data_IF_091267345720
#
_entry.id   IF_091267345720
#
_cell.length_a   1.000
_cell.length_b   1.000
_cell.length_c   1.000
_cell.angle_alpha   90.00
_cell.angle_beta   90.00
_cell.angle_gamma   90.00
#
_symmetry.space_group_name_H-M   'P 1'
#
loop_
_entity.id
_entity.type
_entity.pdbx_description
1 polymer ?
#
# COMPACT_ATOMS: atom_id res chain seq x y z
N UNK A 1 -28.17 16.96 23.99
CA UNK A 1 -26.81 15.80 23.46
C UNK A 1 -27.21 14.99 22.32
N UNK A 2 -26.98 14.76 21.29
CA UNK A 2 -27.29 13.81 20.30
C UNK A 2 -27.04 12.22 20.36
N UNK A 3 -27.44 11.93 20.78
CA UNK A 3 -27.05 10.00 20.70
C UNK A 3 -26.54 9.39 19.59
N UNK A 4 -25.09 10.06 19.26
CA UNK A 4 -24.70 9.23 18.52
C UNK A 4 -24.89 7.93 18.60
N UNK A 5 -25.37 6.87 17.66
CA UNK A 5 -25.46 5.82 17.65
C UNK A 5 -23.78 5.00 16.75
N UNK A 6 -23.58 4.37 17.46
CA UNK A 6 -22.42 3.85 16.40
C UNK A 6 -22.66 2.82 14.91
N UNK A 7 -22.15 3.38 13.75
CA UNK A 7 -22.17 2.98 12.86
C UNK A 7 -22.09 1.61 12.65
N UNK A 8 -22.98 0.81 12.15
CA UNK A 8 -22.73 -0.69 11.50
C UNK A 8 -21.18 -0.22 11.19
N UNK A 9 -20.42 -1.45 11.32
CA UNK A 9 -19.18 -1.82 10.77
C UNK A 9 -19.06 -2.01 9.34
N UNK A 10 -18.61 -1.43 8.69
CA UNK A 10 -18.22 -1.50 7.06
C UNK A 10 -17.38 -2.17 7.09
N UNK A 11 -17.37 -3.30 6.18
CA UNK A 11 -17.46 -4.71 5.95
C UNK A 11 -16.13 -4.71 4.65
N UNK A 12 -14.97 -4.52 5.24
CA UNK A 12 -13.45 -4.61 4.50
C UNK A 12 -13.11 -5.64 4.41
N UNK A 13 -12.06 -6.06 3.33
CA UNK A 13 -10.99 -7.29 3.74
C UNK A 13 -10.52 -7.82 4.84
N UNK A 14 -10.08 -6.84 6.07
CA UNK A 14 -9.78 -6.69 7.19
C UNK A 14 -9.85 -5.59 7.75
N UNK A 15 -10.38 -4.62 7.10
CA UNK A 15 -11.18 -3.42 7.64
C UNK A 15 -12.44 -2.98 8.29
N UNK A 16 -13.06 -2.90 9.61
CA UNK A 16 -14.52 -2.85 9.44
C UNK A 16 -14.66 -1.44 9.85
N UNK A 17 -13.83 -0.20 9.51
CA UNK A 17 -13.67 1.25 10.09
C UNK A 17 -13.40 1.72 8.64
N UNK A 18 -13.97 3.21 8.91
CA UNK A 18 -13.47 4.13 7.54
C UNK A 18 -13.30 5.56 8.53
N UNK A 19 -12.05 5.18 9.55
CA UNK A 19 -12.11 6.49 10.50
C UNK A 19 -11.35 7.11 9.47
N UNK A 20 -11.68 8.52 9.35
CA UNK A 20 -10.49 9.70 9.03
C UNK A 20 -9.42 9.57 10.01
N UNK A 21 -8.08 10.14 8.94
CA UNK A 21 -6.62 9.78 8.84
C UNK A 21 -6.29 11.09 10.20
N UNK A 22 -5.16 11.26 10.63
CA UNK A 22 -4.73 11.88 11.65
C UNK A 22 -4.25 13.49 10.68
N UNK A 23 -4.57 13.59 9.50
CA UNK A 23 -3.89 14.50 8.87
C UNK A 23 -5.54 15.11 8.05
N UNK A 24 -6.12 14.48 8.15
CA UNK A 24 -7.15 15.65 8.05
C UNK A 24 -7.87 16.77 9.09
N UNK A 25 -8.54 17.66 8.41
CA UNK A 25 -8.73 18.66 9.19
C UNK A 25 -10.30 18.72 9.58
N UNK A 26 -11.50 17.67 8.88
CA UNK A 26 -12.48 17.24 9.62
C UNK A 26 -12.31 15.79 9.24
N UNK A 27 -13.24 15.32 10.65
CA UNK A 27 -13.60 14.08 10.90
C UNK A 27 -14.71 14.16 10.60
N UNK A 28 -15.34 12.34 9.67
CA UNK A 28 -16.42 12.02 8.97
C UNK A 28 -16.83 10.99 10.24
N UNK A 29 -17.89 11.23 10.64
CA UNK A 29 -18.35 10.13 11.24
C UNK A 29 -19.68 9.95 10.73
N UNK A 30 -19.79 8.49 10.58
CA UNK A 30 -20.82 7.55 9.95
C UNK A 30 -21.70 7.91 11.16
N UNK A 31 -23.42 8.15 10.69
CA UNK A 31 -24.50 8.30 11.81
C UNK A 31 -24.99 7.40 11.18
N UNK A 32 -26.03 6.64 11.93
CA UNK A 32 -26.54 5.93 11.05
C UNK A 32 -28.22 6.77 11.68
N UNK A 33 -29.17 6.61 10.36
CA UNK A 33 -30.20 7.80 10.18
C UNK A 33 -31.79 7.23 10.89
N UNK A 34 -31.47 5.54 10.44
CA UNK A 34 -32.79 4.91 11.37
C UNK A 34 -32.90 4.38 10.39
N UNK A 35 -32.74 4.40 8.69
CA UNK A 35 -32.83 3.51 7.53
C UNK A 35 -31.89 2.30 7.52
N UNK A 36 -31.92 1.29 8.04
CA UNK A 36 -31.19 0.21 8.05
C UNK A 36 -31.52 -0.34 6.46
N UNK A 37 -29.72 -0.45 5.79
CA UNK A 37 -29.71 -1.30 4.84
C UNK A 37 -29.27 -2.16 5.30
N UNK A 38 -30.38 -3.23 4.56
CA UNK A 38 -29.35 -4.90 4.43
C UNK A 38 -28.38 -4.87 4.32
N UNK A 39 -27.85 -6.01 4.67
CA UNK A 39 -26.56 -6.48 4.46
C UNK A 39 -26.55 -7.27 3.34
N UNK A 40 -27.62 -7.65 2.53
CA UNK A 40 -27.99 -7.72 1.08
C UNK A 40 -27.27 -6.56 0.00
N UNK A 41 -27.70 -5.86 0.53
CA UNK A 41 -27.59 -4.28 -0.31
C UNK A 41 -26.36 -3.60 -0.17
N UNK A 42 -25.03 -4.06 0.68
CA UNK A 42 -23.96 -3.21 0.80
C UNK A 42 -23.12 -3.74 -0.47
N UNK A 43 -22.89 -2.91 -1.21
CA UNK A 43 -21.94 -3.43 -3.26
C UNK A 43 -20.55 -3.84 -2.48
N UNK A 44 -19.69 -4.95 -3.24
CA UNK A 44 -18.89 -5.62 -2.69
C UNK A 44 -17.81 -4.33 -2.55
N UNK A 45 -16.94 -4.51 -2.09
CA UNK A 45 -15.86 -3.40 -1.44
C UNK A 45 -14.70 -3.80 -2.78
N UNK A 46 -15.14 -2.52 -3.69
CA UNK A 46 -14.41 -2.18 -5.43
C UNK A 46 -12.65 -1.72 -4.95
N UNK A 47 -11.93 -2.50 -5.51
CA UNK A 47 -10.53 -1.65 -6.00
C UNK A 47 -10.37 -0.93 -6.65
N UNK A 48 -10.26 0.26 -6.36
CA UNK A 48 -9.66 0.82 -7.41
C UNK A 48 -8.20 1.47 -7.30
N UNK A 49 -7.35 1.47 -8.66
CA UNK A 49 -6.25 1.72 -8.70
C UNK A 49 -5.92 3.15 -9.42
N UNK A 50 -4.92 3.95 -8.60
CA UNK A 50 -4.31 5.88 -9.07
C UNK A 50 -2.30 5.11 -9.77
N UNK A 51 -2.59 5.59 -10.67
CA UNK A 51 -1.52 5.55 -11.26
C UNK A 51 0.13 6.72 -10.26
N UNK A 52 0.49 6.52 -9.73
CA UNK A 52 1.51 7.51 -8.98
C UNK A 52 2.74 7.37 -9.84
N UNK A 53 3.53 8.66 -10.67
CA UNK A 53 4.66 8.47 -10.92
C UNK A 53 5.55 9.40 -9.85
N UNK A 54 6.41 8.77 -9.07
CA UNK A 54 7.40 9.52 -8.54
C UNK A 54 8.77 9.54 -9.22
N UNK A 55 9.52 10.82 -8.23
CA UNK A 55 10.85 10.71 -9.36
C UNK A 55 11.98 9.91 -8.99
N UNK A 56 11.65 9.00 -7.91
CA UNK A 56 12.89 7.94 -7.41
C UNK A 56 11.79 6.67 -6.75
N UNK A 57 12.50 5.60 -6.76
CA UNK A 57 11.81 4.45 -6.25
C UNK A 57 12.76 4.09 -5.25
N UNK A 58 14.29 3.84 -5.31
CA UNK A 58 14.95 3.66 -3.85
C UNK A 58 14.49 4.96 -2.69
N UNK A 59 13.77 4.07 -1.71
CA UNK A 59 13.40 4.92 -0.68
C UNK A 59 14.82 4.17 0.49
N UNK A 60 15.48 5.44 1.26
CA UNK A 60 16.55 5.36 2.19
C UNK A 60 15.79 5.46 3.93
N UNK A 61 16.49 4.82 4.18
CA UNK A 61 16.13 4.22 5.82
C UNK A 61 17.16 4.28 6.94
N UNK A 62 17.30 4.92 7.16
CA UNK A 62 18.37 5.66 8.43
C UNK A 62 18.40 5.28 9.74
N UNK A 63 16.98 4.61 10.22
CA UNK A 63 16.46 4.14 11.22
C UNK A 63 17.24 2.72 11.95
N UNK A 64 18.37 2.52 12.83
CA UNK A 64 19.29 1.16 13.36
C UNK A 64 18.63 -0.04 13.87
N UNK A 65 17.08 0.25 14.10
CA UNK A 65 16.05 -1.06 14.41
C UNK A 65 15.84 -1.34 13.23
N UNK A 66 16.19 -1.03 11.98
CA UNK A 66 15.64 -2.15 10.60
C UNK A 66 17.24 -2.22 9.99
N UNK A 67 17.26 -3.99 9.58
CA UNK A 67 18.42 -4.27 8.58
C UNK A 67 18.85 -4.11 7.70
N UNK A 68 18.18 -2.71 7.02
CA UNK A 68 18.37 -2.61 5.53
C UNK A 68 18.38 -0.91 5.36
N UNK A 69 18.93 -0.63 4.86
CA UNK A 69 19.26 0.93 3.87
C UNK A 69 18.16 1.38 3.37
N UNK A 70 17.74 0.59 2.14
CA UNK A 70 16.78 0.50 1.32
C UNK A 70 16.11 0.01 1.08
N UNK A 71 14.74 0.30 0.13
CA UNK A 71 13.79 -0.47 0.22
C UNK A 71 13.03 -0.06 -1.10
N UNK A 72 12.16 -0.93 -1.65
CA UNK A 72 11.35 -0.78 -2.90
C UNK A 72 10.23 -1.43 -2.56
N UNK A 73 8.59 0.18 -2.73
CA UNK A 73 7.52 -0.44 -2.68
C UNK A 73 6.78 0.11 -4.14
N UNK A 74 6.47 -0.85 -4.67
CA UNK A 74 6.04 -0.84 -6.31
C UNK A 74 4.37 0.04 -6.17
N UNK A 75 3.27 -0.34 -4.65
CA UNK A 75 2.73 -0.09 -4.32
C UNK A 75 2.30 0.84 -3.31
N UNK A 76 1.31 1.29 -3.23
CA UNK A 76 0.86 2.17 -1.99
C UNK A 76 -0.50 1.38 -1.61
N UNK A 77 -0.70 0.96 -0.63
CA UNK A 77 -2.06 0.30 -0.08
C UNK A 77 -1.75 -1.50 -0.57
N UNK A 78 -2.94 -2.12 0.39
CA UNK A 78 -2.78 -3.58 0.17
C UNK A 78 -4.24 -4.06 0.05
N UNK A 79 -4.24 -5.00 -1.08
CA UNK A 79 -5.73 -5.91 -0.98
C UNK A 79 -5.88 -6.78 0.07
N UNK A 80 -4.45 -7.30 0.70
CA UNK A 80 -4.53 -8.74 1.50
C UNK A 80 -5.13 -8.37 2.83
N UNK A 81 -5.54 -6.80 2.81
CA UNK A 81 -6.43 -6.56 4.03
C UNK A 81 -5.85 -6.66 5.06
N UNK A 82 -4.64 -7.29 5.68
CA UNK A 82 -4.46 -8.03 7.18
C UNK A 82 -4.85 -6.85 8.20
N UNK A 83 -5.40 -7.24 9.15
CA UNK A 83 -5.97 -6.78 10.11
C UNK A 83 -4.96 -6.16 11.16
N UNK A 84 -3.66 -6.69 11.16
CA UNK A 84 -2.11 -6.23 11.77
C UNK A 84 -0.95 -5.51 11.35
N UNK A 85 -2.10 -5.04 10.30
CA UNK A 85 -0.79 -4.38 9.20
C UNK A 85 -0.10 -3.37 9.87
N UNK A 86 1.62 -2.77 10.25
CA UNK A 86 1.64 -1.53 10.56
C UNK A 86 1.87 -0.58 9.79
N UNK A 87 1.80 -1.15 8.43
CA UNK A 87 1.48 -0.37 7.06
C UNK A 87 0.42 1.06 6.62
N UNK A 88 -1.02 0.33 7.68
CA UNK A 88 -2.33 1.35 7.24
C UNK A 88 -2.06 2.39 7.79
N UNK A 89 -1.51 3.43 8.69
CA UNK A 89 -0.98 4.67 9.29
C UNK A 89 -0.72 5.39 8.18
N UNK A 90 0.10 4.36 6.77
CA UNK A 90 0.28 5.58 5.87
C UNK A 90 -0.43 5.79 5.11
N UNK A 91 -1.61 5.30 4.63
CA UNK A 91 -2.59 5.76 3.80
C UNK A 91 -2.68 7.52 4.49
N UNK A 92 -2.99 7.76 5.49
CA UNK A 92 -3.09 9.06 6.06
C UNK A 92 -2.44 9.99 5.49
N UNK A 93 -0.97 9.95 4.84
CA UNK A 93 0.03 11.03 4.10
C UNK A 93 -0.85 11.12 3.06
N UNK A 94 -1.82 10.31 2.48
CA UNK A 94 -2.45 10.47 0.90
C UNK A 94 -3.94 11.28 1.36
N UNK A 95 -4.34 11.81 2.77
CA UNK A 95 -5.43 12.31 2.90
C UNK A 95 -7.15 11.25 2.68
N UNK A 96 -6.06 9.90 2.98
CA UNK A 96 -6.91 8.73 3.05
C UNK A 96 -7.46 7.70 4.16
N UNK A 97 -8.51 7.40 4.46
CA UNK A 97 -8.43 6.50 5.69
C UNK A 97 -7.51 5.13 5.79
N UNK A 98 -6.85 4.42 7.08
CA UNK A 98 -6.02 3.26 7.47
C UNK A 98 -6.73 2.20 7.57
N UNK A 99 -8.19 2.45 7.25
CA UNK A 99 -9.44 1.23 7.11
C UNK A 99 -9.76 1.07 5.96
N UNK A 100 -10.75 0.99 5.32
CA UNK A 100 -11.02 0.74 4.38
C UNK A 100 -10.64 1.26 3.26
N UNK A 101 -9.83 2.49 3.41
CA UNK A 101 -9.27 2.76 1.93
C UNK A 101 -7.81 2.72 1.81
N UNK A 102 -7.14 2.09 2.74
CA UNK A 102 -6.12 0.95 2.59
C UNK A 102 -6.10 -0.27 1.50
N UNK A 103 -7.52 -0.91 1.55
CA UNK A 103 -7.50 -2.05 1.33
C UNK A 103 -8.61 -1.68 -0.23
N UNK A 104 -8.77 -0.84 -0.73
CA UNK A 104 -9.86 -0.20 -1.66
C UNK A 104 -9.32 0.94 -2.63
N UNK A 105 -8.28 1.72 -2.24
CA UNK A 105 -8.14 2.89 -2.77
C UNK A 105 -6.31 2.80 -2.62
N UNK A 106 -5.78 2.10 -4.01
CA UNK A 106 -4.68 1.77 -4.14
C UNK A 106 -3.67 2.84 -4.91
N UNK A 107 -2.14 2.82 -4.93
CA UNK A 107 -1.58 3.54 -5.63
C UNK A 107 -0.72 2.07 -6.65
N UNK A 108 -0.35 2.62 -7.53
CA UNK A 108 0.67 1.61 -8.53
C UNK A 108 1.46 2.66 -9.16
N UNK A 109 2.62 2.21 -9.17
CA UNK A 109 3.92 3.01 -9.64
C UNK A 109 4.54 2.27 -11.08
N UNK A 110 4.08 2.55 -12.21
CA UNK A 110 4.20 1.44 -13.56
C UNK A 110 5.68 1.98 -14.41
N UNK A 111 6.41 3.16 -13.88
CA UNK A 111 7.62 3.60 -14.31
C UNK A 111 8.86 2.86 -13.12
N UNK A 112 8.09 1.82 -12.39
CA UNK A 112 9.16 1.68 -11.09
C UNK A 112 10.65 0.82 -11.79
N UNK A 113 10.22 -0.09 -13.05
CA UNK A 113 11.68 -0.41 -13.16
C UNK A 113 12.53 0.20 -13.96
N UNK A 114 12.06 1.71 -14.71
CA UNK A 114 12.62 2.27 -15.13
C UNK A 114 13.30 3.16 -14.26
N UNK A 115 12.63 3.78 -13.59
CA UNK A 115 13.29 4.70 -12.40
C UNK A 115 14.42 3.53 -11.39
N UNK A 116 14.60 2.51 -11.33
CA UNK A 116 15.05 1.70 -10.78
C UNK A 116 16.18 1.40 -11.59
N UNK A 117 16.46 1.17 -12.86
CA UNK A 117 17.43 1.27 -13.98
C UNK A 117 18.43 2.78 -13.68
N UNK A 118 17.51 3.30 -13.96
CA UNK A 118 17.91 4.62 -14.22
C UNK A 118 19.17 5.48 -12.60
N UNK A 119 18.53 4.65 -11.58
CA UNK A 119 18.59 4.74 -10.16
C UNK A 119 19.98 3.90 -9.89
N UNK A 120 20.23 2.62 -10.22
CA UNK A 120 21.73 1.72 -10.54
C UNK A 120 22.62 2.20 -11.33
N UNK A 121 22.18 2.39 -12.26
CA UNK A 121 23.41 3.78 -13.42
C UNK A 121 23.84 4.66 -13.05
N UNK A 122 23.83 5.44 -11.81
CA UNK A 122 24.45 6.23 -10.81
C UNK A 122 25.98 5.59 -10.67
N UNK A 123 26.81 7.21 -11.08
CA UNK A 123 27.98 6.30 -10.99
C UNK A 123 28.43 6.53 -9.39
N UNK A 124 27.69 6.98 -8.41
CA UNK A 124 28.09 6.99 -7.19
C UNK A 124 26.91 6.15 -6.37
N UNK A 125 26.53 5.27 -7.46
CA UNK A 125 25.32 4.15 -6.47
C UNK A 125 26.50 2.80 -6.00
N UNK A 126 26.22 2.33 -4.82
CA UNK A 126 27.05 1.11 -4.35
C UNK A 126 25.90 0.19 -3.77
N UNK A 127 26.13 -1.19 -4.43
CA UNK A 127 24.99 -2.11 -4.41
C UNK A 127 25.08 -2.54 -2.98
N UNK A 128 24.07 -2.66 -2.14
CA UNK A 128 23.22 -3.42 -1.32
C UNK A 128 21.99 -3.76 -1.51
N UNK A 129 21.89 -4.97 -0.07
CA UNK A 129 20.34 -5.46 -0.51
C UNK A 129 19.18 -4.48 -0.32
N UNK A 130 18.36 -4.42 -1.36
CA UNK A 130 17.30 -4.08 -1.44
C UNK A 130 16.40 -4.89 -0.85
N UNK A 131 15.46 -4.31 -0.21
CA UNK A 131 13.92 -4.97 0.67
C UNK A 131 13.08 -4.21 0.12
N UNK A 132 12.18 -5.36 -0.40
CA UNK A 132 10.66 -5.34 -1.12
C UNK A 132 9.54 -6.10 -0.45
N UNK A 133 8.63 -5.43 -0.28
CA UNK A 133 7.57 -5.48 0.46
C UNK A 133 7.50 -5.17 2.13
N UNK A 134 8.12 -3.82 2.07
CA UNK A 134 8.67 -3.61 3.43
C UNK A 134 7.44 -2.02 4.03
N UNK A 135 6.42 -2.01 3.28
CA UNK A 135 5.16 -1.45 3.78
C UNK A 135 3.71 -1.92 3.01
N UNK A 136 3.76 -2.66 1.86
CA UNK A 136 3.07 -2.97 0.93
C UNK A 136 3.50 -4.63 0.41
N UNK A 137 2.49 -5.33 0.75
CA UNK A 137 2.86 -6.48 -0.87
C UNK A 137 2.98 -6.26 -1.45
N UNK A 138 4.00 -6.80 -2.28
CA UNK A 138 4.75 -6.57 -3.83
C UNK A 138 3.63 -7.47 -4.78
N UNK A 139 3.45 -8.82 -4.27
CA UNK A 139 2.35 -9.77 -4.97
C UNK A 139 1.24 -9.43 -4.55
N UNK A 140 0.64 -8.84 -4.40
CA UNK A 140 -0.85 -8.69 -4.05
C UNK A 140 -1.46 -8.81 -5.27
N UNK A 141 -3.22 -8.73 -5.02
CA UNK A 141 -3.64 -9.30 -6.43
C UNK A 141 -3.66 -8.21 -7.50
N UNK A 142 -3.57 -7.03 -7.55
CA UNK A 142 -3.36 -6.01 -8.46
C UNK A 142 -1.95 -6.22 -9.43
N UNK A 143 -0.98 -7.13 -8.97
CA UNK A 143 0.32 -7.45 -9.59
C UNK A 143 0.37 -8.58 -11.04
N UNK A 144 -1.27 -9.26 -10.93
CA UNK A 144 -1.58 -10.06 -11.54
C UNK A 144 -1.77 -9.29 -12.71
N UNK A 145 -2.21 -7.79 -13.23
CA UNK A 145 -2.96 -7.20 -13.57
C UNK A 145 -1.21 -6.20 -14.34
N UNK A 146 -0.87 -5.58 -13.26
CA UNK A 146 0.01 -4.53 -13.82
C UNK A 146 1.58 -4.93 -14.11
N UNK A 147 1.79 -6.19 -12.85
CA UNK A 147 2.85 -6.66 -13.84
C UNK A 147 4.30 -6.01 -13.40
N UNK A 148 4.26 -5.25 -12.45
CA UNK A 148 5.65 -3.77 -11.71
C UNK A 148 6.64 -5.07 -11.45
N UNK A 149 6.05 -6.30 -10.66
CA UNK A 149 7.14 -6.53 -9.58
C UNK A 149 8.20 -7.38 -10.75
N UNK A 150 7.01 -7.91 -11.29
CA UNK A 150 8.53 -8.57 -12.74
C UNK A 150 9.46 -7.51 -13.40
N UNK A 151 8.93 -6.50 -13.61
CA UNK A 151 9.64 -5.28 -14.08
C UNK A 151 10.99 -5.17 -13.31
N UNK A 152 10.58 -4.38 -12.36
CA UNK A 152 11.68 -4.56 -11.00
C UNK A 152 12.60 -5.79 -10.98
N UNK A 153 12.25 -6.64 -10.80
CA UNK A 153 12.92 -8.59 -10.40
C UNK A 153 14.14 -8.55 -11.93
N UNK A 154 13.47 -7.84 -13.29
CA UNK A 154 13.97 -8.19 -14.84
C UNK A 154 15.18 -7.42 -14.64
N UNK A 155 14.83 -5.90 -13.84
CA UNK A 155 16.32 -4.94 -13.83
C UNK A 155 17.22 -5.34 -12.89
N UNK A 156 16.82 -5.86 -11.64
CA UNK A 156 17.69 -6.78 -10.35
C UNK A 156 18.08 -7.67 -11.11
N UNK A 157 17.98 -8.54 -11.63
CA UNK A 157 18.44 -9.46 -12.20
C UNK A 157 19.70 -9.38 -13.36
N UNK A 158 19.19 -8.02 -14.51
CA UNK A 158 20.40 -7.75 -15.11
C UNK A 158 21.61 -7.33 -14.48
N UNK A 159 21.57 -6.64 -13.36
CA UNK A 159 22.20 -6.15 -12.56
C UNK A 159 23.13 -6.61 -11.33
N UNK A 160 22.48 -8.13 -11.21
CA UNK A 160 23.29 -9.16 -10.53
C UNK A 160 23.12 -8.48 -9.00
N UNK A 161 21.71 -7.75 -8.42
CA UNK A 161 21.86 -6.70 -7.48
C UNK A 161 20.77 -7.68 -6.60
N UNK A 162 21.86 -7.53 -4.82
CA UNK A 162 21.05 -8.22 -3.99
C UNK A 162 19.55 -7.63 -3.99
N UNK A 163 18.70 -8.65 -3.32
CA UNK A 163 17.44 -8.27 -2.97
C UNK A 163 16.78 -9.60 -2.00
N UNK A 164 15.75 -8.68 -1.20
CA UNK A 164 15.50 -9.50 0.18
C UNK A 164 13.65 -9.37 -0.42
N UNK A 165 12.73 -10.17 -0.38
CA UNK A 165 11.88 -9.82 -0.85
C UNK A 165 10.75 -10.67 0.56
N UNK A 166 9.53 -9.75 1.30
CA UNK A 166 8.70 -10.26 1.95
C UNK A 166 7.34 -10.11 1.63
N UNK A 167 6.49 -11.65 1.46
CA UNK A 167 5.21 -11.36 0.79
C UNK A 167 4.84 -12.94 1.44
N UNK A 168 3.47 -12.28 1.81
CA UNK A 168 2.24 -13.29 2.66
C UNK A 168 1.59 -14.25 1.32
N UNK A 169 1.86 -13.44 -0.21
CA UNK A 169 1.23 -13.96 -1.40
C UNK A 169 1.94 -15.47 -2.37
N UNK A 170 0.85 -16.15 -2.31
CA UNK A 170 1.14 -17.70 -3.58
C UNK A 170 1.41 -16.54 -4.73
N UNK A 171 1.36 -16.00 -4.96
CA UNK A 171 1.60 -15.64 -6.67
C UNK A 171 3.29 -15.01 -7.36
N UNK A 172 4.11 -15.52 -6.72
CA UNK A 172 5.42 -15.62 -7.04
C UNK A 172 6.06 -16.25 -7.87
#
# INVERSE_FOLDING_TARGET
>A
MVDILPAQPLKGRGAVSQESGRFEAVSVHAIDDGWDLDDADVPPLRTTVTLERPKTIITRNTSPDIPFDRSINPYRGCEHGCVYCFARPTHAYHGLSPGLDFESKLFAKPDAAALLEAELRKPNYHPQTIAIGTNTDPYQPIEKDHRIMRGVLEVLDAYNHPVSIVTKSAMI
#
